data_IF_690728278676
#
_entry.id   IF_690728278676
#
_cell.length_a   1.000
_cell.length_b   1.000
_cell.length_c   1.000
_cell.angle_alpha   90.00
_cell.angle_beta   90.00
_cell.angle_gamma   90.00
#
_symmetry.space_group_name_H-M   'P 1'
#
loop_
_entity.id
_entity.type
_entity.pdbx_description
1 polymer ?
#
# COMPACT_ATOMS: atom_id res chain seq x y z
N UNK A 1 17.57 -26.91 11.72
CA UNK A 1 17.39 -25.49 11.36
C UNK A 1 16.08 -25.01 11.66
N UNK A 2 15.34 -23.77 11.71
CA UNK A 2 14.09 -22.99 11.97
C UNK A 2 13.55 -22.97 10.44
N UNK A 3 12.37 -22.82 10.44
CA UNK A 3 11.63 -22.55 9.37
C UNK A 3 12.15 -21.28 8.94
N UNK A 4 11.82 -21.12 7.39
CA UNK A 4 12.42 -19.31 6.58
C UNK A 4 11.94 -18.92 7.12
N UNK A 5 12.19 -17.60 7.49
CA UNK A 5 11.39 -16.29 7.50
C UNK A 5 10.33 -16.05 6.67
N UNK A 6 9.32 -15.33 7.08
CA UNK A 6 8.71 -15.21 6.45
C UNK A 6 8.30 -14.36 4.89
N UNK A 7 7.72 -14.55 3.70
CA UNK A 7 8.38 -13.63 2.43
C UNK A 7 7.63 -12.39 2.77
N UNK A 8 8.57 -11.29 2.58
CA UNK A 8 8.33 -9.53 2.58
C UNK A 8 6.76 -9.42 2.57
N UNK A 9 6.14 -9.00 3.22
CA UNK A 9 5.50 -7.68 2.38
C UNK A 9 5.54 -6.43 1.40
N UNK A 10 4.75 -6.73 0.68
CA UNK A 10 4.94 -5.72 -0.56
C UNK A 10 3.33 -5.79 -0.87
N UNK A 11 2.76 -4.47 -1.45
CA UNK A 11 1.81 -3.98 -2.45
C UNK A 11 1.47 -5.12 -3.14
N UNK A 12 -0.11 -5.25 -3.37
CA UNK A 12 -0.57 -6.12 -4.04
C UNK A 12 -1.03 -5.45 -5.32
N UNK A 13 -0.64 -6.15 -6.36
CA UNK A 13 -0.46 -5.23 -8.12
C UNK A 13 -2.26 -4.81 -8.41
N UNK A 14 -2.92 -5.76 -7.63
CA UNK A 14 -4.71 -5.29 -7.63
C UNK A 14 -4.67 -3.50 -7.10
N UNK A 15 -5.02 -2.52 -7.16
CA UNK A 15 -4.93 -1.55 -6.83
C UNK A 15 -6.48 -0.62 -7.47
N UNK A 16 -6.73 0.35 -6.43
CA UNK A 16 -7.10 1.69 -7.19
C UNK A 16 -7.18 2.12 -8.08
N UNK A 17 -8.03 2.68 -9.07
CA UNK A 17 -7.52 3.13 -10.62
C UNK A 17 -6.85 3.80 -10.42
N UNK A 18 -6.29 5.32 -9.22
CA UNK A 18 -5.64 6.28 -9.71
C UNK A 18 -4.75 6.34 -8.58
N UNK A 19 -4.41 4.47 -8.40
CA UNK A 19 -2.85 3.96 -7.39
C UNK A 19 -2.24 3.49 -8.89
N UNK A 20 -0.45 3.07 -8.16
CA UNK A 20 0.24 2.25 -8.95
C UNK A 20 0.82 1.34 -8.27
N UNK A 21 1.37 0.50 -8.52
CA UNK A 21 1.88 -0.73 -7.49
C UNK A 21 3.36 -0.54 -8.47
N UNK A 22 4.37 -0.09 -7.61
CA UNK A 22 5.43 -0.26 -8.79
C UNK A 22 6.79 -0.73 -7.53
N UNK A 23 8.24 -0.65 -8.17
CA UNK A 23 9.45 -1.13 -7.71
C UNK A 23 8.98 -2.63 -6.90
N UNK A 24 9.02 -3.97 -7.44
CA UNK A 24 8.36 -5.22 -7.79
C UNK A 24 7.19 -4.99 -6.39
N UNK A 25 6.45 -4.19 -6.42
CA UNK A 25 5.30 -4.35 -5.09
C UNK A 25 5.93 -3.41 -3.71
N UNK A 26 6.93 -2.82 -3.79
CA UNK A 26 7.68 -2.19 -2.51
C UNK A 26 7.10 -0.53 -2.60
N UNK A 27 6.37 -0.35 -3.57
CA UNK A 27 5.68 1.75 -3.43
C UNK A 27 4.52 1.67 -4.23
N UNK A 28 3.61 2.10 -3.40
CA UNK A 28 2.50 2.50 -3.85
C UNK A 28 2.48 4.02 -4.22
N UNK A 29 2.49 4.26 -5.56
CA UNK A 29 1.89 6.30 -5.73
C UNK A 29 0.69 6.21 -6.52
N UNK A 30 0.21 7.90 -6.71
CA UNK A 30 -0.64 8.05 -7.50
C UNK A 30 0.20 9.11 -8.31
N UNK A 31 -0.29 8.36 -9.44
CA UNK A 31 0.63 9.35 -10.63
C UNK A 31 0.38 10.58 -11.37
N UNK A 32 -1.07 10.80 -11.25
CA UNK A 32 -1.19 11.73 -11.07
C UNK A 32 -2.08 12.96 -9.83
N UNK A 33 -1.28 12.88 -8.96
CA UNK A 33 -1.42 13.37 -7.50
C UNK A 33 -2.07 14.51 -7.35
N UNK A 34 -1.65 15.22 -8.46
CA UNK A 34 -1.82 16.94 -8.54
C UNK A 34 -3.46 16.81 -9.22
N UNK A 35 -4.24 15.81 -10.41
CA UNK A 35 -5.27 16.11 -10.73
C UNK A 35 -6.49 15.39 -9.81
N UNK A 36 -6.48 14.89 -9.20
CA UNK A 36 -7.79 14.18 -8.26
C UNK A 36 -6.70 13.57 -6.59
N UNK A 37 -7.07 13.61 -5.52
CA UNK A 37 -7.15 12.85 -4.03
C UNK A 37 -7.26 11.60 -4.25
N UNK A 38 -8.97 11.01 -4.97
CA UNK A 38 -9.36 10.10 -4.63
C UNK A 38 -9.36 8.67 -4.97
N UNK A 39 -9.63 7.38 -5.27
CA UNK A 39 -9.58 6.38 -5.27
C UNK A 39 -7.84 5.51 -5.46
N UNK A 40 -7.00 6.11 -4.80
CA UNK A 40 -5.80 5.69 -4.49
C UNK A 40 -5.99 4.44 -3.06
N UNK A 41 -6.79 3.69 -3.43
CA UNK A 41 -6.22 2.56 -2.15
C UNK A 41 -5.40 1.28 -2.69
N UNK A 42 -4.42 1.11 -2.13
CA UNK A 42 -3.94 -0.56 -1.50
C UNK A 42 -3.79 -1.06 -0.99
N UNK A 43 -3.61 -2.52 -1.20
CA UNK A 43 -3.59 -3.98 -0.37
C UNK A 43 -2.10 -4.31 -0.80
N UNK A 44 -2.02 -5.08 1.19
CA UNK A 44 -1.07 -5.97 1.02
C UNK A 44 -1.00 -7.27 -0.25
N UNK A 45 -0.25 -7.79 -0.50
CA UNK A 45 0.02 -8.94 -1.38
C UNK A 45 -0.05 -10.54 -0.86
N UNK A 46 -0.18 -10.57 0.44
CA UNK A 46 -1.07 -11.21 0.93
C UNK A 46 -1.16 -10.78 2.11
N UNK A 47 -2.02 -11.56 3.15
CA UNK A 47 -2.89 -11.64 4.42
C UNK A 47 -1.45 -11.00 5.09
N UNK A 48 -1.99 -10.34 6.20
CA UNK A 48 -0.87 -10.12 7.42
C UNK A 48 -0.71 -11.92 8.21
N UNK A 49 0.12 -12.10 9.06
CA UNK A 49 0.28 -12.75 9.87
C UNK A 49 -0.16 -12.21 11.34
N UNK A 50 -0.42 -12.82 12.19
CA UNK A 50 -0.66 -12.83 14.05
C UNK A 50 0.43 -12.03 14.52
N UNK A 51 0.29 -10.73 15.02
CA UNK A 51 1.27 -9.78 15.13
C UNK A 51 2.58 -9.64 14.18
N UNK A 52 1.79 -9.45 12.79
CA UNK A 52 2.81 -9.03 11.46
C UNK A 52 2.70 -7.46 11.50
N UNK A 53 3.97 -6.99 11.16
CA UNK A 53 4.21 -5.37 10.98
C UNK A 53 4.09 -5.06 9.77
N UNK A 54 3.15 -4.44 8.80
CA UNK A 54 3.39 -4.21 7.95
C UNK A 54 3.77 -2.38 7.91
N UNK A 55 5.06 -2.05 7.95
CA UNK A 55 5.11 -0.92 8.06
C UNK A 55 5.45 -0.11 6.27
N UNK A 56 4.75 1.39 5.85
CA UNK A 56 5.04 2.24 5.69
C UNK A 56 5.66 3.51 5.78
N UNK A 57 6.36 3.95 4.61
CA UNK A 57 7.42 5.31 4.68
C UNK A 57 6.24 6.14 3.99
N UNK A 58 6.44 7.64 3.99
CA UNK A 58 5.54 8.31 2.99
C UNK A 58 6.61 9.39 2.76
N UNK A 59 6.98 8.60 1.34
CA UNK A 59 8.32 9.23 0.37
C UNK A 59 7.72 10.22 -0.81
N UNK A 60 6.68 10.78 -0.78
CA UNK A 60 6.54 12.13 -1.00
C UNK A 60 4.87 12.44 -0.96
N UNK A 61 4.88 14.08 -0.53
CA UNK A 61 3.64 14.40 -0.17
C UNK A 61 2.97 15.48 -1.21
N UNK A 62 1.89 15.76 -1.69
CA UNK A 62 1.65 17.09 -2.58
C UNK A 62 0.81 18.13 -1.47
N UNK A 63 1.21 19.53 -1.38
CA UNK A 63 0.32 20.57 -0.46
C UNK A 63 -1.10 20.60 -1.09
N UNK A 64 -1.20 20.42 -2.40
CA UNK A 64 -2.32 20.89 -3.43
C UNK A 64 -3.62 20.15 -2.34
N UNK A 65 -3.90 19.73 -1.24
CA UNK A 65 -4.68 18.85 -0.86
C UNK A 65 -4.93 18.85 0.47
N UNK A 66 -6.24 19.40 1.40
CA UNK A 66 -6.15 19.21 2.68
C UNK A 66 -6.96 18.00 2.92
N UNK A 67 -6.13 16.91 3.53
CA UNK A 67 -6.35 15.47 4.15
C UNK A 67 -5.94 14.96 4.31
N UNK A 68 -6.02 13.71 5.12
CA UNK A 68 -5.04 12.76 5.73
C UNK A 68 -5.05 11.30 4.63
N UNK A 69 -3.95 10.77 5.28
CA UNK A 69 -4.10 9.22 4.52
C UNK A 69 -4.46 8.41 5.90
N UNK A 70 -5.69 7.22 5.33
CA UNK A 70 -6.25 6.22 6.29
C UNK A 70 -5.39 4.74 6.00
N UNK A 71 -5.09 4.04 7.47
CA UNK A 71 -4.34 3.11 7.37
C UNK A 71 -5.10 1.94 8.01
N UNK A 72 -5.83 1.02 7.48
CA UNK A 72 -6.05 -0.14 8.87
C UNK A 72 -6.28 -1.84 7.76
N UNK A 73 -7.19 -2.37 8.09
CA UNK A 73 -7.25 -4.02 7.79
C UNK A 73 -7.60 -4.11 7.46
N UNK A 74 -8.74 -5.03 6.66
CA UNK A 74 -9.94 -5.74 5.89
C UNK A 74 -9.38 -7.52 5.88
N UNK A 75 -10.95 -7.73 5.77
CA UNK A 75 -10.83 -9.62 5.87
C UNK A 75 -11.33 -10.01 4.58
N UNK A 76 -11.16 -8.82 3.88
CA UNK A 76 -11.72 -9.09 2.11
C UNK A 76 -10.39 -9.06 1.16
N UNK A 77 -9.92 -9.98 0.42
CA UNK A 77 -8.80 -10.58 -0.80
C UNK A 77 -8.63 -9.07 -1.56
N UNK A 78 -7.67 -8.76 -1.90
CA UNK A 78 -7.76 -7.64 -2.76
C UNK A 78 -8.19 -7.88 -4.30
#
# INVERSE_FOLDING_TARGET
AGPPPPPRLLFHPNCGQKAAVVNEGRTALRPHATDDFNHGVVLSARALRDNELFQVRIDKMVDKWAGSIEIGVTTHNP
#
